data_IF_415042114052
#
_entry.id   IF_415042114052
#
_cell.length_a   1.000
_cell.length_b   1.000
_cell.length_c   1.000
_cell.angle_alpha   90.00
_cell.angle_beta   90.00
_cell.angle_gamma   90.00
#
_symmetry.space_group_name_H-M   'P 1'
#
loop_
_entity.id
_entity.type
_entity.pdbx_description
1 polymer ?
#
# COMPACT_ATOMS: atom_id res chain seq x y z
N UNK A 1 5.08 -10.08 -24.39
CA UNK A 1 5.52 -9.53 -23.03
C UNK A 1 4.09 -8.46 -22.37
N UNK A 2 3.83 -8.09 -23.35
CA UNK A 2 2.14 -7.09 -22.21
C UNK A 2 1.66 -7.89 -21.74
N UNK A 3 1.06 -9.11 -22.10
CA UNK A 3 -0.18 -10.02 -21.51
C UNK A 3 0.41 -10.45 -20.04
N UNK A 4 1.49 -10.98 -20.21
CA UNK A 4 1.91 -11.31 -19.03
C UNK A 4 1.95 -10.45 -17.94
N UNK A 5 2.56 -9.13 -18.13
CA UNK A 5 2.34 -8.15 -17.39
C UNK A 5 1.25 -7.40 -16.75
N UNK A 6 0.19 -6.99 -18.06
CA UNK A 6 -1.46 -7.57 -17.69
C UNK A 6 -1.87 -8.65 -16.63
N UNK A 7 -1.29 -9.96 -17.01
CA UNK A 7 -2.02 -10.71 -16.30
C UNK A 7 -1.12 -10.56 -14.42
N UNK A 8 -0.17 -10.18 -14.30
CA UNK A 8 0.63 -10.33 -12.76
C UNK A 8 -0.27 -8.90 -12.29
N UNK A 9 -0.27 -7.73 -13.31
CA UNK A 9 -1.05 -6.90 -12.21
C UNK A 9 -2.53 -6.83 -12.14
N UNK A 10 -3.31 -7.48 -12.90
CA UNK A 10 -4.32 -8.11 -12.40
C UNK A 10 -4.45 -8.88 -11.26
N UNK A 11 -3.32 -9.85 -11.26
CA UNK A 11 -3.36 -10.95 -9.81
C UNK A 11 -3.22 -10.25 -8.14
N UNK A 12 -2.12 -8.77 -8.72
CA UNK A 12 -1.90 -7.98 -7.67
C UNK A 12 -2.71 -7.41 -7.28
N UNK A 13 -3.76 -6.53 -8.16
CA UNK A 13 -4.85 -5.88 -8.28
C UNK A 13 -5.85 -6.55 -6.95
N UNK A 14 -6.25 -7.89 -7.27
CA UNK A 14 -7.03 -8.38 -6.90
C UNK A 14 -6.71 -9.15 -5.11
N UNK A 15 -5.44 -9.58 -5.36
CA UNK A 15 -4.70 -9.90 -4.06
C UNK A 15 -4.24 -8.57 -2.54
N UNK A 16 -4.22 -7.48 -3.71
CA UNK A 16 -4.15 -6.07 -2.31
C UNK A 16 -5.69 -5.87 -2.58
N UNK A 17 -6.68 -6.15 -3.09
CA UNK A 17 -8.00 -5.71 -3.40
C UNK A 17 -8.41 -6.55 -1.72
N UNK A 18 -8.55 -7.77 -2.07
CA UNK A 18 -9.12 -8.54 -1.18
C UNK A 18 -8.25 -8.18 0.34
N UNK A 19 -6.87 -7.86 0.78
CA UNK A 19 -5.81 -7.85 1.52
C UNK A 19 -6.39 -6.27 2.54
N UNK A 20 -6.67 -5.38 1.18
CA UNK A 20 -6.87 -3.92 1.97
C UNK A 20 -8.36 -4.47 2.36
N UNK A 21 -9.65 -4.61 2.04
CA UNK A 21 -10.78 -5.14 2.30
C UNK A 21 -10.69 -5.89 3.56
N UNK A 22 -9.86 -6.69 4.42
CA UNK A 22 -9.85 -7.55 5.50
C UNK A 22 -9.34 -6.62 6.57
N UNK A 23 -8.38 -5.81 6.10
CA UNK A 23 -7.66 -4.79 7.01
C UNK A 23 -9.03 -3.92 7.44
N UNK A 24 -9.01 -3.08 6.30
CA UNK A 24 -10.49 -2.20 6.31
C UNK A 24 -11.71 -2.77 7.86
N UNK A 25 -11.94 -4.21 7.44
CA UNK A 25 -12.76 -5.01 8.17
C UNK A 25 -12.47 -4.89 9.52
N UNK A 26 -10.90 -5.34 9.48
CA UNK A 26 -10.34 -5.56 10.89
C UNK A 26 -10.61 -3.83 12.10
N UNK A 27 -10.20 -2.91 11.30
CA UNK A 27 -10.17 -1.33 11.39
C UNK A 27 -11.28 -1.06 12.00
N UNK A 28 -12.16 -1.41 11.48
CA UNK A 28 -13.69 -0.75 11.77
C UNK A 28 -14.60 -1.30 12.94
N UNK A 29 -14.14 -3.21 12.82
CA UNK A 29 -14.48 -3.70 13.97
C UNK A 29 -14.03 -2.87 15.33
N UNK A 30 -12.80 -2.75 15.40
CA UNK A 30 -11.99 -2.31 16.24
C UNK A 30 -11.77 -0.44 16.84
N UNK A 31 -13.45 0.21 15.87
CA UNK A 31 -13.51 1.73 15.66
C UNK A 31 -13.49 2.61 17.09
N UNK A 32 -14.69 1.62 18.14
CA UNK A 32 -14.93 1.83 19.05
C UNK A 32 -13.77 2.04 20.15
N UNK A 33 -13.07 0.99 19.96
CA UNK A 33 -11.51 1.20 21.09
C UNK A 33 -10.99 1.97 20.32
N UNK A 34 -10.62 2.32 19.18
CA UNK A 34 -10.03 3.25 18.67
C UNK A 34 -9.72 5.12 18.86
N UNK A 35 -11.63 5.18 18.73
CA UNK A 35 -12.28 6.50 19.22
C UNK A 35 -11.97 6.35 20.99
N UNK A 36 -11.77 5.71 21.63
CA UNK A 36 -11.46 5.97 23.46
C UNK A 36 -10.17 6.21 23.45
N UNK A 37 -9.43 6.01 22.64
CA UNK A 37 -7.90 6.12 22.49
C UNK A 37 -7.33 7.17 21.74
N UNK A 38 -8.42 8.03 20.80
CA UNK A 38 -8.40 9.72 20.59
C UNK A 38 -7.63 9.31 19.29
N UNK A 39 -7.40 8.14 18.47
CA UNK A 39 -7.00 7.63 17.03
C UNK A 39 -7.83 7.82 15.95
N UNK A 40 -7.83 8.54 14.95
CA UNK A 40 -8.32 9.16 13.95
C UNK A 40 -8.65 7.53 12.77
N UNK A 41 -9.97 7.81 11.92
CA UNK A 41 -10.81 7.16 11.01
C UNK A 41 -9.79 7.49 9.61
N UNK A 42 -8.84 7.81 9.33
CA UNK A 42 -7.82 8.19 8.49
C UNK A 42 -7.29 6.78 7.85
N UNK A 43 -6.70 6.10 8.90
CA UNK A 43 -6.29 4.72 8.48
C UNK A 43 -7.35 4.16 7.72
N UNK A 44 -8.76 3.97 8.22
CA UNK A 44 -9.55 2.85 7.24
C UNK A 44 -9.82 3.82 6.10
N UNK A 45 -9.91 4.43 5.29
CA UNK A 45 -9.34 5.54 4.33
C UNK A 45 -8.47 5.12 3.17
N UNK A 46 -7.42 5.51 4.16
CA UNK A 46 -5.83 4.72 3.74
C UNK A 46 -6.00 3.72 3.04
N UNK A 47 -6.02 2.76 4.12
CA UNK A 47 -5.75 0.99 3.88
C UNK A 47 -6.80 0.64 2.23
N UNK A 48 -7.66 1.58 2.01
CA UNK A 48 -8.38 1.04 0.64
C UNK A 48 -7.89 1.54 -0.52
N UNK A 49 -6.97 2.69 -0.35
CA UNK A 49 -5.97 3.26 -1.50
C UNK A 49 -4.55 2.00 -2.10
N UNK A 50 -4.43 1.04 -1.46
CA UNK A 50 -3.36 -0.10 -1.59
C UNK A 50 -3.71 -0.80 -2.92
N UNK A 51 -4.88 -1.16 -3.20
CA UNK A 51 -5.04 -1.51 -4.38
C UNK A 51 -5.07 -0.39 -5.93
N UNK A 52 -4.71 0.54 -5.84
CA UNK A 52 -4.88 1.92 -6.35
C UNK A 52 -3.65 1.84 -6.85
N UNK A 53 -2.29 1.20 -6.04
CA UNK A 53 -1.13 1.17 -6.29
C UNK A 53 -0.73 0.53 -7.77
N UNK A 54 -1.00 -0.65 -7.89
CA UNK A 54 -1.11 -1.32 -9.16
C UNK A 54 -1.98 -0.61 -10.41
N UNK A 55 -3.19 -0.30 -10.18
CA UNK A 55 -3.92 0.62 -11.68
C UNK A 55 -3.29 1.46 -11.48
N UNK A 56 -2.61 2.62 -10.43
CA UNK A 56 -1.73 3.86 -11.02
C UNK A 56 -0.38 3.17 -11.99
N UNK A 57 0.12 2.40 -11.50
CA UNK A 57 0.82 1.68 -12.27
C UNK A 57 1.01 1.11 -14.02
N UNK A 58 -0.31 0.46 -13.59
CA UNK A 58 -0.68 0.41 -14.92
C UNK A 58 -1.28 1.60 -16.22
N UNK A 59 -2.27 1.67 -16.00
CA UNK A 59 -2.72 3.04 -16.46
C UNK A 59 -2.01 4.80 -16.40
N UNK A 60 -1.19 4.65 -15.38
CA UNK A 60 -0.68 5.70 -15.38
C UNK A 60 0.33 6.35 -16.35
N UNK A 61 0.95 5.05 -16.78
CA UNK A 61 2.01 5.20 -17.91
C UNK A 61 0.93 6.43 -19.23
N UNK A 62 -0.23 6.00 -19.55
CA UNK A 62 -0.80 6.71 -20.04
C UNK A 62 -1.36 7.79 -20.05
N UNK A 63 -1.65 8.21 -18.78
CA UNK A 63 -1.83 9.41 -18.50
C UNK A 63 -0.87 11.04 -17.62
N UNK A 64 0.34 10.08 -17.47
CA UNK A 64 1.53 10.67 -16.90
C UNK A 64 2.49 10.25 -16.72
N UNK A 65 3.92 10.89 -16.80
CA UNK A 65 4.96 10.40 -16.88
C UNK A 65 5.27 9.70 -15.57
N UNK A 66 6.00 8.33 -15.87
CA UNK A 66 6.39 7.08 -14.99
C UNK A 66 6.92 7.90 -13.53
N UNK A 67 7.62 8.69 -13.36
CA UNK A 67 8.44 9.30 -12.18
C UNK A 67 7.17 9.56 -11.29
N UNK A 68 6.44 10.48 -12.28
CA UNK A 68 5.19 11.16 -11.22
C UNK A 68 4.01 9.58 -10.58
N UNK A 69 3.69 8.43 -11.81
CA UNK A 69 3.16 7.82 -10.87
C UNK A 69 3.60 6.80 -10.08
N UNK A 70 4.85 6.40 -9.66
CA UNK A 70 5.51 6.41 -8.59
C UNK A 70 5.58 6.98 -7.24
N UNK A 71 5.62 8.18 -7.74
CA UNK A 71 5.87 9.09 -6.50
C UNK A 71 4.38 9.53 -6.04
N UNK A 72 3.41 9.10 -6.86
CA UNK A 72 2.11 9.10 -6.48
C UNK A 72 1.81 8.14 -5.42
N UNK A 73 1.71 6.56 -5.73
CA UNK A 73 1.72 5.27 -5.43
C UNK A 73 2.36 5.63 -4.10
N UNK A 74 3.78 6.25 -4.15
CA UNK A 74 5.02 5.64 -2.89
C UNK A 74 4.38 6.95 -2.13
N UNK A 75 3.49 8.19 -2.22
CA UNK A 75 2.47 9.19 -1.21
C UNK A 75 2.07 8.50 -0.61
N UNK A 76 0.57 7.42 -1.29
CA UNK A 76 -0.03 6.44 -1.17
C UNK A 76 0.33 5.44 0.19
N UNK A 77 1.18 4.59 -0.14
CA UNK A 77 2.07 3.19 0.79
C UNK A 77 2.61 4.09 2.10
N UNK A 78 3.11 5.37 2.12
CA UNK A 78 4.02 5.89 2.94
C UNK A 78 2.98 6.80 3.77
N UNK A 79 2.15 7.54 3.23
CA UNK A 79 0.66 7.91 4.56
C UNK A 79 0.34 7.19 4.98
N UNK A 80 0.13 6.00 4.31
CA UNK A 80 -0.58 4.95 4.90
C UNK A 80 0.56 4.66 6.53
N UNK A 81 1.58 3.91 6.06
CA UNK A 81 2.65 3.62 6.84
C UNK A 81 2.88 4.41 8.47
N UNK A 82 2.86 6.09 7.88
CA UNK A 82 3.13 7.13 8.69
C UNK A 82 2.11 6.68 9.68
N UNK A 83 0.39 6.76 9.33
CA UNK A 83 -0.40 6.78 10.17
C UNK A 83 -0.82 5.43 11.15
N UNK A 84 -0.69 4.41 9.93
CA UNK A 84 -0.35 3.03 10.86
C UNK A 84 0.62 2.93 12.18
N UNK A 85 1.92 3.72 11.93
CA UNK A 85 2.91 3.61 13.10
C UNK A 85 2.86 3.94 14.34
N UNK A 86 2.07 5.19 13.67
CA UNK A 86 1.90 6.54 14.58
C UNK A 86 0.38 5.84 15.83
N UNK A 87 -0.42 5.42 15.05
CA UNK A 87 -1.69 4.59 15.67
C UNK A 87 -1.20 3.60 16.77
N UNK A 88 -0.43 2.31 16.23
CA UNK A 88 0.36 1.47 16.51
C UNK A 88 1.04 1.82 17.85
N UNK A 89 1.69 2.72 17.49
CA UNK A 89 3.10 3.60 18.90
C UNK A 89 1.90 3.61 20.55
N UNK A 90 0.82 4.82 19.87
CA UNK A 90 0.17 5.19 20.59
C UNK A 90 -0.61 3.92 21.36
N UNK A 91 -1.47 3.04 20.69
CA UNK A 91 -1.79 1.54 21.11
C UNK A 91 -0.80 0.81 22.32
N UNK A 92 0.72 0.80 21.64
CA UNK A 92 1.63 0.04 22.22
C UNK A 92 1.86 0.65 24.08
N UNK A 93 1.88 2.11 23.31
CA UNK A 93 1.70 2.98 25.04
C UNK A 93 0.96 2.52 26.06
N UNK A 94 -0.28 2.21 25.79
CA UNK A 94 -1.87 1.98 25.97
C UNK A 94 -1.56 0.86 27.48
N UNK A 95 -0.83 -0.23 26.89
CA UNK A 95 -0.73 -1.43 27.56
C UNK A 95 -1.73 -2.05 27.95
N UNK A 96 -2.76 -1.99 27.57
CA UNK A 96 -4.70 -2.89 28.21
C UNK A 96 -4.57 -4.23 27.20
N UNK A 97 -4.71 -4.97 27.67
CA UNK A 97 -5.64 -6.02 27.25
C UNK A 97 -6.69 -5.60 26.05
N UNK A 98 -7.29 -4.61 26.37
CA UNK A 98 -8.66 -4.18 25.54
C UNK A 98 -7.79 -3.58 24.58
N UNK A 99 -6.71 -3.06 24.38
CA UNK A 99 -6.08 -2.86 22.99
C UNK A 99 -5.68 -3.57 22.00
N UNK A 100 -5.17 -4.86 22.44
CA UNK A 100 -4.63 -6.43 22.14
C UNK A 100 -5.09 -6.31 20.67
N UNK A 101 -6.32 -6.04 20.14
CA UNK A 101 -7.41 -6.43 18.97
C UNK A 101 -7.01 -5.33 17.87
N UNK A 102 -7.17 -4.25 18.49
CA UNK A 102 -6.83 -2.69 17.81
C UNK A 102 -5.20 -2.80 17.58
N UNK A 103 -4.33 -2.92 18.37
CA UNK A 103 -3.47 -3.21 17.93
C UNK A 103 -2.58 -4.12 16.45
N UNK A 104 -3.22 -5.92 16.84
CA UNK A 104 -3.13 -6.21 15.94
C UNK A 104 -3.37 -5.28 14.71
N UNK A 105 -4.77 -5.41 14.60
CA UNK A 105 -5.15 -4.55 13.29
C UNK A 105 -4.50 -3.99 12.79
N UNK A 106 -4.14 -2.29 13.70
CA UNK A 106 -3.74 -1.73 13.47
C UNK A 106 -1.62 -2.08 12.58
N UNK A 107 -1.45 -2.94 13.31
CA UNK A 107 0.13 -3.90 13.34
C UNK A 107 0.13 -4.82 11.69
N UNK A 108 -1.42 -5.35 11.48
CA UNK A 108 -1.54 -5.72 9.84
C UNK A 108 -1.34 -4.86 8.83
N UNK A 109 -2.33 -3.69 9.05
CA UNK A 109 -2.34 -2.43 8.42
C UNK A 109 -0.71 -2.09 7.90
N UNK A 110 -0.27 -1.70 8.67
CA UNK A 110 1.41 -1.74 8.90
C UNK A 110 1.99 -2.16 7.98
N UNK A 111 1.74 -3.62 7.98
CA UNK A 111 3.16 -4.80 7.51
C UNK A 111 2.34 -4.26 5.88
N UNK A 112 1.01 -4.39 5.31
CA UNK A 112 0.38 -3.91 4.09
C UNK A 112 1.23 -3.03 3.54
N UNK A 113 1.44 -2.18 4.29
CA UNK A 113 1.97 -0.86 3.88
C UNK A 113 3.65 -1.22 3.48
N UNK A 114 4.26 -1.85 4.26
CA UNK A 114 5.50 -2.10 4.38
C UNK A 114 5.71 -3.02 2.66
N UNK A 115 4.80 -4.23 2.60
CA UNK A 115 4.61 -5.10 1.12
C UNK A 115 4.14 -4.27 0.43
N UNK A 116 3.05 -2.82 0.09
CA UNK A 116 3.11 -2.15 -1.06
C UNK A 116 4.26 -1.28 -1.28
N UNK A 117 5.21 -1.08 0.12
CA UNK A 117 6.27 -0.52 -0.43
C UNK A 117 7.44 -1.46 -1.33
N UNK A 118 7.71 -2.62 -0.55
CA UNK A 118 8.38 -3.27 -1.44
C UNK A 118 8.37 -4.03 -2.23
N UNK A 119 6.86 -3.77 -3.11
CA UNK A 119 6.17 -3.86 -4.57
C UNK A 119 6.65 -2.99 -5.35
N UNK A 120 6.37 -1.74 -5.02
CA UNK A 120 6.84 -0.37 -5.35
C UNK A 120 8.42 -0.18 -5.95
N UNK A 121 9.44 -0.44 -4.68
CA UNK A 121 10.57 -0.65 -5.02
C UNK A 121 11.00 -1.47 -6.10
N UNK A 122 10.75 -2.82 -6.10
CA UNK A 122 11.07 -3.38 -6.86
C UNK A 122 10.10 -3.43 -8.82
N UNK A 123 8.71 -3.17 -8.33
CA UNK A 123 8.22 -2.61 -10.09
C UNK A 123 9.33 -1.79 -10.58
N UNK A 124 9.55 -0.68 -9.77
CA UNK A 124 10.45 0.62 -10.27
C UNK A 124 11.59 -0.12 -11.07
N UNK A 125 12.58 -1.11 -10.14
CA UNK A 125 13.85 -1.68 -10.97
C UNK A 125 13.58 -2.32 -12.11
N UNK A 126 12.20 -2.54 -11.74
CA UNK A 126 11.97 -3.71 -13.30
C UNK A 126 11.93 -2.88 -14.42
N UNK A 127 10.69 -2.06 -14.18
CA UNK A 127 10.73 -0.76 -15.26
C UNK A 127 12.36 -0.20 -15.64
N UNK A 128 13.14 0.14 -14.95
CA UNK A 128 14.21 1.01 -14.91
C UNK A 128 15.22 0.01 -15.93
N UNK A 129 15.39 -1.23 -15.71
CA UNK A 129 15.51 -2.46 -16.09
C UNK A 129 15.47 -2.70 -17.53
N UNK A 130 14.34 -2.99 -17.74
CA UNK A 130 13.71 -2.53 -19.21
C UNK A 130 13.95 -1.81 -19.82
N UNK A 131 13.53 -0.38 -19.57
CA UNK A 131 14.03 0.92 -20.43
C UNK A 131 15.83 0.83 -20.45
N UNK A 132 16.65 0.74 -19.98
CA UNK A 132 17.91 -0.28 -19.74
C UNK A 132 18.63 -0.93 -21.27
N UNK A 133 17.85 -1.64 -21.06
CA UNK A 133 17.77 -2.96 -21.93
C UNK A 133 17.41 -2.87 -23.07
N UNK A 134 16.06 -1.90 -23.77
CA UNK A 134 15.73 -1.73 -24.95
C UNK A 134 16.65 0.08 -25.54
N UNK A 135 17.15 0.40 -24.77
CA UNK A 135 17.95 1.53 -24.90
C UNK A 135 19.31 1.08 -25.89
N UNK A 136 19.87 0.21 -25.10
CA UNK A 136 21.18 -0.72 -26.05
C UNK A 136 20.75 -1.24 -26.96
N UNK A 137 19.86 -1.70 -27.45
CA UNK A 137 18.95 -2.73 -28.41
C UNK A 137 19.17 -1.50 -29.56
N UNK A 138 18.72 -0.43 -29.47
CA UNK A 138 18.81 0.47 -30.42
C UNK A 138 19.94 1.55 -30.86
N UNK A 139 20.92 1.32 -29.89
CA UNK A 139 22.15 1.69 -29.63
C UNK A 139 23.27 0.83 -30.41
N UNK A 140 23.29 -0.77 -31.36
CA UNK A 140 23.81 -1.54 -31.76
C UNK A 140 23.17 -1.52 -33.17
#
# INVERSE_FOLDING_TARGET
MLIIALCIAIVLFLALLVIAVRAFAALRRESSVRREFGQSSLLDGLVLLYPLGPLCLLIGRRFMPIPLAFLFVAAFFLSTLLVASKQRNALERAGTDRVSRALEATSFATLEAIVGIIYLVLAGMFVLLTQALSSQELGA
#
